data_IF_145337113463
#
_entry.id   IF_145337113463
#
_cell.length_a   1.000
_cell.length_b   1.000
_cell.length_c   1.000
_cell.angle_alpha   90.00
_cell.angle_beta   90.00
_cell.angle_gamma   90.00
#
_symmetry.space_group_name_H-M   'P 1'
#
loop_
_entity.id
_entity.type
_entity.pdbx_description
1 polymer ?
#
# COMPACT_ATOMS: atom_id res chain seq x y z
N UNK A 1 2.91 -11.46 -5.64
CA UNK A 1 2.55 -9.99 -5.30
C UNK A 1 2.00 -10.58 -3.85
N UNK A 2 2.56 -9.27 -2.49
CA UNK A 2 2.14 -9.40 -1.30
C UNK A 2 0.74 -8.61 -0.86
N UNK A 3 -0.21 -8.52 -0.36
CA UNK A 3 -1.18 -8.33 0.11
C UNK A 3 -1.29 -7.99 1.44
N UNK A 4 -0.88 -7.19 2.35
CA UNK A 4 -1.87 -6.90 3.50
C UNK A 4 -2.61 -6.13 3.65
N UNK A 5 -3.68 -7.24 4.28
CA UNK A 5 -5.03 -7.06 4.17
C UNK A 5 -5.78 -7.39 5.84
N UNK A 6 -5.76 -6.66 6.38
CA UNK A 6 -6.27 -6.08 7.81
C UNK A 6 -7.73 -6.50 7.88
N UNK A 7 -8.62 -5.95 6.51
CA UNK A 7 -10.08 -5.89 6.72
C UNK A 7 -10.21 -7.10 6.00
N UNK A 8 -9.85 -8.59 5.58
CA UNK A 8 -10.23 -9.64 5.07
C UNK A 8 -10.47 -9.14 3.31
N UNK A 9 -10.60 -8.32 3.09
CA UNK A 9 -10.90 -8.37 1.62
C UNK A 9 -10.60 -9.02 0.16
N UNK A 10 -9.08 -9.28 0.38
CA UNK A 10 -8.62 -9.89 -0.68
C UNK A 10 -8.77 -11.69 -0.64
N UNK A 11 -8.22 -12.15 -1.71
CA UNK A 11 -8.33 -13.75 -1.95
C UNK A 11 -6.71 -14.21 -2.34
N UNK A 12 -6.31 -15.15 -1.80
CA UNK A 12 -4.79 -15.66 -1.87
C UNK A 12 -4.21 -17.01 -0.96
N UNK A 13 -3.24 -16.98 -0.98
CA UNK A 13 -2.64 -18.05 0.22
C UNK A 13 -2.47 -17.02 1.25
N UNK A 14 -3.27 -17.68 2.54
CA UNK A 14 -3.52 -16.94 3.84
C UNK A 14 -2.47 -17.22 4.77
N UNK A 15 -1.83 -16.19 5.22
CA UNK A 15 -0.65 -16.50 6.60
C UNK A 15 -1.61 -15.10 7.70
N UNK A 16 -1.57 -15.84 8.93
CA UNK A 16 -2.05 -15.14 9.87
C UNK A 16 -1.18 -14.97 11.01
N UNK A 17 0.10 -15.63 10.80
CA UNK A 17 1.61 -15.73 12.02
C UNK A 17 2.57 -14.91 10.77
N UNK A 18 3.43 -14.81 11.04
CA UNK A 18 4.38 -13.99 10.27
C UNK A 18 5.44 -14.96 10.33
N UNK A 19 5.38 -16.01 11.08
CA UNK A 19 6.34 -17.66 11.40
C UNK A 19 5.82 -17.95 10.11
N UNK A 20 4.92 -18.26 9.93
CA UNK A 20 4.49 -19.12 8.70
C UNK A 20 4.62 -18.50 7.61
N UNK A 21 4.35 -17.42 7.17
CA UNK A 21 4.25 -16.55 6.32
C UNK A 21 6.06 -16.58 6.05
N UNK A 22 6.96 -15.87 6.87
CA UNK A 22 8.55 -16.07 6.50
C UNK A 22 9.09 -17.59 6.18
N UNK A 23 8.47 -18.60 6.55
CA UNK A 23 8.59 -20.25 6.21
C UNK A 23 8.50 -20.39 4.70
N UNK A 24 7.59 -20.18 4.76
CA UNK A 24 7.22 -20.20 3.16
C UNK A 24 7.44 -19.35 1.83
N UNK A 25 7.83 -18.11 2.58
CA UNK A 25 8.65 -17.42 1.63
C UNK A 25 10.07 -18.02 1.57
N UNK A 26 10.44 -18.36 2.48
CA UNK A 26 12.23 -19.12 2.31
C UNK A 26 12.05 -20.12 1.62
N UNK A 27 10.76 -21.02 1.35
CA UNK A 27 11.07 -22.03 0.43
C UNK A 27 10.41 -21.54 -1.13
N UNK A 28 9.52 -20.66 -1.09
CA UNK A 28 9.11 -19.93 -2.26
C UNK A 28 9.16 -18.99 -2.90
N UNK A 29 10.41 -18.19 -2.66
CA UNK A 29 10.61 -16.97 -2.59
C UNK A 29 11.09 -16.73 -4.59
N UNK A 30 11.78 -17.76 -4.85
CA UNK A 30 12.06 -17.81 -6.28
C UNK A 30 11.21 -18.27 -7.72
N UNK A 31 9.83 -18.86 -6.85
CA UNK A 31 8.43 -18.88 -7.34
C UNK A 31 7.44 -17.72 -8.72
N UNK A 32 7.63 -17.99 -9.79
CA UNK A 32 7.48 -17.38 -10.60
C UNK A 32 6.48 -16.31 -10.56
N UNK A 33 5.03 -16.88 -9.97
CA UNK A 33 4.32 -16.30 -9.73
C UNK A 33 3.35 -16.89 -7.97
N UNK A 34 3.47 -15.99 -7.37
CA UNK A 34 2.43 -16.31 -5.94
C UNK A 34 1.39 -15.14 -5.82
N UNK A 35 0.55 -15.24 -4.77
CA UNK A 35 -0.11 -14.14 -4.29
C UNK A 35 -0.60 -14.46 -2.91
N UNK A 36 -0.26 -13.89 -2.42
CA UNK A 36 0.06 -14.25 -0.72
C UNK A 36 -0.83 -13.33 0.14
N UNK A 37 -1.21 -13.59 0.76
CA UNK A 37 -2.47 -12.65 1.69
C UNK A 37 -1.50 -12.21 3.01
N UNK A 38 -1.56 -11.43 3.92
CA UNK A 38 -0.80 -11.54 5.59
C UNK A 38 -2.21 -10.78 5.99
N UNK A 39 -2.66 -11.94 7.09
CA UNK A 39 -4.09 -11.14 7.86
C UNK A 39 -2.85 -11.19 9.59
N UNK A 40 -2.36 -10.10 9.80
CA UNK A 40 -1.97 -10.26 11.37
C UNK A 40 -1.96 -9.68 12.39
N UNK A 41 -1.84 -10.21 13.57
CA UNK A 41 -2.87 -9.49 14.50
C UNK A 41 -1.71 -8.31 15.17
N UNK A 42 -0.83 -8.53 14.88
CA UNK A 42 0.13 -7.01 15.52
C UNK A 42 0.75 -6.37 14.47
N UNK A 43 0.89 -5.61 15.08
CA UNK A 43 1.26 -4.30 13.76
C UNK A 43 2.81 -5.03 13.37
N UNK A 44 2.96 -4.78 14.15
CA UNK A 44 4.79 -5.44 14.14
C UNK A 44 5.02 -6.11 12.90
N UNK A 45 4.29 -7.25 13.12
CA UNK A 45 4.62 -8.49 11.70
C UNK A 45 4.27 -7.49 10.55
N UNK A 46 3.34 -7.01 10.01
CA UNK A 46 2.89 -5.94 9.23
C UNK A 46 4.66 -5.36 8.84
N UNK A 47 5.24 -4.74 9.72
CA UNK A 47 6.68 -4.26 9.04
C UNK A 47 7.51 -5.28 8.78
N UNK A 48 7.49 -6.30 9.82
CA UNK A 48 8.33 -7.15 9.29
C UNK A 48 8.36 -7.65 7.61
N UNK A 49 7.22 -7.65 7.23
CA UNK A 49 6.69 -7.95 5.41
C UNK A 49 7.20 -7.28 4.86
N UNK A 50 7.45 -5.64 5.21
CA UNK A 50 8.54 -4.76 4.48
C UNK A 50 9.53 -5.23 4.57
N UNK A 51 10.43 -5.56 5.05
CA UNK A 51 11.19 -5.98 5.29
C UNK A 51 12.15 -6.95 4.45
N UNK A 52 10.99 -8.20 4.39
CA UNK A 52 11.01 -9.29 3.10
C UNK A 52 10.94 -8.55 2.01
N UNK A 53 10.02 -7.79 2.06
CA UNK A 53 9.91 -7.33 0.29
C UNK A 53 11.07 -6.85 -0.18
N UNK A 54 11.89 -5.54 0.85
CA UNK A 54 13.29 -5.60 0.44
C UNK A 54 14.40 -6.69 0.27
N UNK A 55 13.99 -7.22 0.84
CA UNK A 55 15.30 -8.60 0.77
C UNK A 55 15.01 -9.36 -0.76
N UNK A 56 13.42 -9.89 -0.78
CA UNK A 56 13.67 -11.01 -2.08
C UNK A 56 13.30 -9.91 -3.57
N UNK A 57 13.36 -9.02 -3.38
CA UNK A 57 13.15 -8.15 -4.45
C UNK A 57 11.97 -8.36 -5.33
N UNK A 58 11.86 -7.46 -6.68
CA UNK A 58 11.15 -8.14 -7.63
C UNK A 58 9.57 -8.17 -7.75
N UNK A 59 8.93 -7.86 -6.32
CA UNK A 59 7.68 -8.02 -5.60
C UNK A 59 6.97 -6.86 -6.25
N UNK A 60 5.37 -7.14 -6.07
CA UNK A 60 4.32 -6.34 -5.72
C UNK A 60 4.03 -6.25 -4.59
N UNK A 61 3.51 -5.14 -3.81
CA UNK A 61 3.19 -5.00 -2.36
C UNK A 61 1.81 -4.33 -2.27
N UNK A 62 0.91 -4.48 -2.15
CA UNK A 62 -0.43 -4.21 -1.59
C UNK A 62 -0.63 -4.03 -0.49
N UNK A 63 -1.25 -2.77 -0.30
CA UNK A 63 -1.26 -2.32 1.53
C UNK A 63 -2.42 -1.63 1.64
N UNK A 64 -3.34 -2.45 2.14
CA UNK A 64 -4.68 -2.23 2.47
C UNK A 64 -4.87 -0.82 3.88
N UNK A 65 -5.57 -0.04 3.93
CA UNK A 65 -5.53 1.17 4.78
C UNK A 65 -4.18 1.30 4.91
N UNK A 66 -3.39 1.91 3.80
CA UNK A 66 -2.19 2.55 4.26
C UNK A 66 -1.49 3.27 5.51
N UNK A 67 -2.62 4.23 5.64
CA UNK A 67 -2.32 5.20 6.45
C UNK A 67 -2.39 5.02 8.00
N UNK A 68 -2.63 3.57 8.08
CA UNK A 68 -1.99 2.82 9.36
C UNK A 68 -0.81 2.90 9.14
N UNK A 69 0.15 2.49 8.01
CA UNK A 69 1.45 2.29 8.29
C UNK A 69 2.62 4.12 8.27
N UNK A 70 1.56 4.44 6.80
CA UNK A 70 2.38 6.03 7.12
C UNK A 70 1.03 6.91 7.98
N UNK A 71 1.21 6.99 8.79
CA UNK A 71 0.56 8.20 9.34
C UNK A 71 1.43 9.71 9.10
N UNK A 72 1.01 10.63 8.95
CA UNK A 72 1.67 11.85 9.06
C UNK A 72 2.15 12.68 9.93
N UNK A 73 2.37 11.84 10.88
CA UNK A 73 3.48 11.77 12.06
C UNK A 73 4.80 10.97 12.21
N UNK A 74 4.62 9.66 11.29
CA UNK A 74 5.75 8.69 11.45
C UNK A 74 6.53 8.88 10.51
N UNK A 75 7.72 9.35 10.96
CA UNK A 75 8.95 10.04 9.95
C UNK A 75 9.96 8.82 9.87
N UNK A 76 10.27 7.68 9.96
CA UNK A 76 10.65 6.50 10.43
C UNK A 76 9.83 5.23 10.35
N UNK A 77 8.75 4.94 9.34
CA UNK A 77 8.83 3.78 9.02
C UNK A 77 9.17 2.79 7.80
N UNK A 78 9.40 1.71 7.89
CA UNK A 78 9.93 0.86 7.37
C UNK A 78 8.92 0.67 5.69
N UNK A 79 7.68 1.20 5.77
CA UNK A 79 6.87 1.04 4.67
C UNK A 79 7.66 2.28 3.73
N UNK A 80 7.58 3.56 4.56
CA UNK A 80 7.84 4.95 3.80
C UNK A 80 9.12 4.63 2.91
N UNK A 81 10.70 4.04 3.89
CA UNK A 81 11.48 3.90 3.92
C UNK A 81 11.49 2.66 2.06
N UNK A 82 10.26 1.33 1.92
CA UNK A 82 10.64 1.12 0.86
C UNK A 82 9.71 1.69 -0.18
N UNK A 83 8.69 2.79 -0.08
CA UNK A 83 8.27 3.76 -1.10
C UNK A 83 9.67 4.48 -2.04
N UNK A 84 10.36 4.85 -0.66
CA UNK A 84 11.94 5.96 -1.28
C UNK A 84 12.43 5.08 -1.79
N UNK A 85 12.63 3.99 -1.68
CA UNK A 85 13.69 3.14 -2.45
C UNK A 85 13.19 1.68 -2.97
N UNK A 86 12.58 1.39 -2.92
CA UNK A 86 11.77 0.18 -3.40
C UNK A 86 12.30 0.19 -4.96
N UNK A 87 12.12 1.57 -6.28
CA UNK A 87 12.44 1.46 -6.95
C UNK A 87 14.06 0.54 -7.31
N UNK A 88 14.63 0.55 -6.11
CA UNK A 88 16.21 0.23 -6.23
C UNK A 88 16.42 -1.65 -6.58
N UNK A 89 15.12 -1.77 -5.63
CA UNK A 89 14.87 -2.99 -5.42
C UNK A 89 13.82 -4.29 -6.37
N UNK A 90 13.29 -3.31 -7.16
CA UNK A 90 12.00 -3.45 -8.35
C UNK A 90 10.92 -4.09 -7.29
N UNK A 91 10.58 -3.62 -6.41
CA UNK A 91 9.63 -3.27 -5.42
C UNK A 91 8.51 -2.54 -6.15
N UNK A 92 7.08 -2.88 -6.16
CA UNK A 92 6.20 -2.35 -6.44
C UNK A 92 5.59 -1.67 -5.74
N UNK A 93 5.01 -0.45 -5.37
CA UNK A 93 4.07 -0.59 -3.82
C UNK A 93 2.68 0.17 -4.29
N UNK A 94 1.57 -0.73 -3.86
CA UNK A 94 0.24 0.04 -4.21
C UNK A 94 -0.21 0.24 -2.96
N UNK A 95 -0.56 1.85 -2.49
CA UNK A 95 -1.26 1.73 -1.20
C UNK A 95 -2.61 1.59 -1.67
N UNK A 96 -3.64 1.55 -1.00
CA UNK A 96 -4.65 1.99 -1.20
C UNK A 96 -5.91 2.39 0.78
N UNK A 97 -6.34 3.81 0.37
CA UNK A 97 -6.40 4.53 1.78
C UNK A 97 -8.21 5.15 1.69
N UNK A 98 -8.86 5.08 2.49
CA UNK A 98 -9.94 5.81 2.40
C UNK A 98 -10.01 7.50 2.34
N UNK A 99 -8.98 7.73 2.96
CA UNK A 99 -8.75 9.50 3.76
C UNK A 99 -7.75 9.83 3.11
N UNK A 100 -7.48 10.44 1.76
CA UNK A 100 -5.72 11.18 1.77
C UNK A 100 -5.48 11.86 2.64
N UNK A 101 -5.95 12.94 3.89
CA UNK A 101 -4.88 13.73 4.38
C UNK A 101 -4.62 12.99 5.09
N UNK A 102 -5.22 11.47 5.41
CA UNK A 102 -4.37 10.31 6.59
C UNK A 102 -3.31 9.93 6.44
N UNK A 103 -3.10 9.99 5.00
CA UNK A 103 -1.65 9.65 4.43
C UNK A 103 -0.57 10.66 4.56
N UNK A 104 0.65 10.38 4.72
CA UNK A 104 1.99 11.02 5.04
C UNK A 104 1.82 11.73 3.64
N UNK A 105 2.16 13.15 3.70
CA UNK A 105 2.44 14.18 2.15
C UNK A 105 3.79 13.14 1.75
N UNK A 106 4.77 12.63 2.28
CA UNK A 106 6.17 12.05 1.33
C UNK A 106 5.66 11.32 0.45
N UNK A 107 4.28 10.32 1.02
CA UNK A 107 3.90 8.95 0.96
C UNK A 107 3.40 9.62 -0.64
N UNK A 108 2.35 10.66 -0.38
CA UNK A 108 1.83 11.62 -1.39
C UNK A 108 2.48 11.96 -2.82
N UNK A 109 3.79 12.87 -2.44
CA UNK A 109 4.27 13.00 -3.75
C UNK A 109 5.50 11.95 -3.88
N UNK A 110 5.36 11.03 -3.45
CA UNK A 110 6.08 9.81 -4.21
C UNK A 110 5.14 8.82 -5.60
N UNK A 111 4.12 9.25 -4.98
CA UNK A 111 3.02 8.35 -5.87
C UNK A 111 3.53 8.86 -7.76
N UNK A 112 3.99 8.18 -8.18
CA UNK A 112 3.65 8.15 -9.40
C UNK A 112 2.74 8.09 -10.32
N UNK A 113 1.71 7.38 -9.93
CA UNK A 113 0.05 6.96 -10.31
C UNK A 113 -0.91 6.94 -9.07
N UNK A 114 -1.93 7.95 -9.33
CA UNK A 114 -2.83 8.11 -8.18
C UNK A 114 -4.20 7.35 -9.12
N UNK A 115 -5.26 7.12 -8.24
CA UNK A 115 -6.72 6.49 -8.43
C UNK A 115 -7.44 7.57 -7.45
N UNK A 116 -8.69 7.49 -7.51
CA UNK A 116 -9.18 8.24 -6.91
C UNK A 116 -10.92 8.05 -7.14
N UNK A 117 -11.34 7.28 -6.58
CA UNK A 117 -13.07 7.09 -6.53
C UNK A 117 -13.96 8.80 -6.00
N UNK A 118 -15.55 8.75 -5.74
CA UNK A 118 -15.99 10.03 -5.42
C UNK A 118 -15.61 9.97 -3.77
N UNK A 119 -15.12 11.55 -3.49
CA UNK A 119 -14.41 12.12 -2.37
C UNK A 119 -15.99 13.24 -2.44
N UNK A 120 -16.35 13.44 -1.26
CA UNK A 120 -17.20 14.12 -0.84
C UNK A 120 -17.10 15.15 0.71
N UNK A 121 -15.96 14.55 1.21
CA UNK A 121 -15.64 15.26 2.32
C UNK A 121 -14.52 16.41 1.76
N UNK A 122 -14.60 17.96 1.81
CA UNK A 122 -14.52 19.11 1.78
C UNK A 122 -12.36 18.33 1.84
N UNK A 123 -11.58 18.34 2.86
CA UNK A 123 -10.17 18.03 3.04
C UNK A 123 -10.48 17.36 1.78
N UNK A 124 -10.99 16.34 1.71
CA UNK A 124 -10.30 15.19 0.62
C UNK A 124 -10.58 15.54 -0.46
N UNK A 125 -11.46 16.62 -0.92
CA UNK A 125 -11.43 16.74 -2.39
C UNK A 125 -10.69 17.88 -2.16
N UNK A 126 -10.19 18.47 -1.40
CA UNK A 126 -8.79 19.78 -1.50
C UNK A 126 -7.66 18.82 -1.72
N UNK A 127 -7.47 18.04 -0.74
CA UNK A 127 -6.17 17.26 -0.65
C UNK A 127 -6.07 16.64 -2.26
N UNK A 128 -6.86 15.89 -3.37
CA UNK A 128 -6.92 14.92 -4.45
C UNK A 128 -6.79 16.62 -5.13
N UNK A 129 -7.69 17.78 -5.40
CA UNK A 129 -6.84 18.61 -6.19
C UNK A 129 -5.32 19.52 -6.24
N UNK A 130 -5.17 19.29 -4.48
CA UNK A 130 -3.33 19.87 -4.27
C UNK A 130 -2.39 18.38 -4.79
N UNK A 131 -2.91 17.24 -5.29
CA UNK A 131 -2.18 16.38 -6.57
C UNK A 131 -3.04 16.39 -7.57
N UNK A 132 -2.92 17.33 -8.47
CA UNK A 132 -3.24 17.29 -9.65
C UNK A 132 -4.87 16.25 -9.69
N UNK A 133 -5.59 16.21 -8.94
CA UNK A 133 -6.58 14.92 -9.31
C UNK A 133 -7.74 15.88 -8.93
N UNK A 134 -8.71 16.23 -10.01
CA UNK A 134 -10.27 17.54 -9.86
C UNK A 134 -10.85 16.86 -9.87
N UNK A 135 -12.14 17.09 -9.88
CA UNK A 135 -13.82 16.57 -9.89
C UNK A 135 -13.74 15.58 -9.30
N UNK A 136 -13.27 15.35 -8.33
CA UNK A 136 -13.80 13.92 -7.60
C UNK A 136 -14.88 13.84 -6.82
N UNK A 137 -15.40 14.80 -6.70
CA UNK A 137 -16.38 15.37 -5.53
C UNK A 137 -18.12 15.21 -6.91
N UNK A 138 -17.63 14.94 -8.06
CA UNK A 138 -18.79 14.91 -9.50
C UNK A 138 -18.59 13.55 -9.81
N UNK A 139 -18.00 12.70 -9.15
CA UNK A 139 -17.50 11.20 -9.75
C UNK A 139 -19.26 10.44 -9.52
N UNK A 140 -19.95 9.95 -10.32
CA UNK A 140 -20.77 8.99 -9.51
C UNK A 140 -20.81 7.16 -9.56
N UNK A 141 -20.99 6.22 -8.82
CA UNK A 141 -20.98 4.96 -8.97
C UNK A 141 -19.67 4.71 -8.49
N UNK A 142 -18.77 3.69 -9.62
CA UNK A 142 -18.14 3.16 -9.48
C UNK A 142 -16.96 4.15 -10.54
N UNK A 143 -17.40 5.47 -11.49
CA UNK A 143 -16.19 6.18 -11.49
C UNK A 143 -15.14 6.47 -11.02
N UNK A 144 -13.83 6.70 -11.72
CA UNK A 144 -12.77 7.45 -10.88
C UNK A 144 -12.31 8.35 -12.04
N UNK A 145 -10.79 9.33 -11.37
CA UNK A 145 -10.21 9.81 -12.15
C UNK A 145 -8.89 9.54 -11.42
N UNK A 146 -8.19 9.35 -12.85
CA UNK A 146 -7.14 8.89 -12.59
C UNK A 146 -5.72 9.85 -13.14
N UNK A 147 -4.21 10.15 -12.53
CA UNK A 147 -3.31 10.72 -13.08
C UNK A 147 -2.02 9.93 -12.81
N UNK A 148 -0.98 9.60 -14.11
CA UNK A 148 -0.26 9.59 -14.32
C UNK A 148 0.89 10.50 -14.46
N UNK A 149 2.10 10.76 -13.16
CA UNK A 149 3.23 11.71 -13.31
C UNK A 149 4.64 10.95 -13.87
#
# INVERSE_FOLDING_TARGET
>A
MIILDPLDEHQGILFFTLDDFAFYMSEHFKDDEFRLVCRFQDMADYEAVFEIAETIKNVCLVVEEAQIYISARSRESKFLRLCHFGRHWDVKVIGIARRTPELSSDFRALSQHIISFCQTHPPDVKTMADMGVYDVDKLEGHDYKEVIY
#
